data_IF_566717065463
#
_entry.id   IF_566717065463
#
_cell.length_a   1.000
_cell.length_b   1.000
_cell.length_c   1.000
_cell.angle_alpha   90.00
_cell.angle_beta   90.00
_cell.angle_gamma   90.00
#
_symmetry.space_group_name_H-M   'P 1'
#
loop_
_entity.id
_entity.type
_entity.pdbx_description
1 polymer ?
#
# COMPACT_ATOMS: atom_id res chain seq x y z
N UNK A 1 21.19 -16.87 26.44
CA UNK A 1 20.94 -16.68 24.79
C UNK A 1 19.89 -15.71 24.69
N UNK A 2 19.91 -14.23 24.01
CA UNK A 2 18.70 -13.39 23.78
C UNK A 2 18.77 -13.91 22.20
N UNK A 3 17.66 -13.87 21.79
CA UNK A 3 17.62 -13.43 20.22
C UNK A 3 16.32 -12.56 19.88
N UNK A 4 16.84 -11.53 18.80
CA UNK A 4 15.93 -10.50 18.80
C UNK A 4 15.84 -10.44 17.18
N UNK A 5 14.58 -10.71 16.66
CA UNK A 5 14.53 -10.50 15.47
C UNK A 5 13.63 -9.39 14.82
N UNK A 6 13.77 -8.73 13.48
CA UNK A 6 13.39 -7.21 13.17
C UNK A 6 12.09 -7.55 12.90
N UNK A 7 11.01 -6.77 13.25
CA UNK A 7 10.22 -6.21 12.83
C UNK A 7 10.11 -4.55 12.94
N UNK A 8 9.06 -3.98 12.51
CA UNK A 8 8.99 -2.65 12.77
C UNK A 8 9.08 -2.02 14.32
N UNK A 9 8.31 -3.21 15.16
CA UNK A 9 7.79 -3.16 16.66
C UNK A 9 9.60 -3.22 16.89
N UNK A 10 10.64 -4.22 16.59
CA UNK A 10 11.74 -4.54 17.26
C UNK A 10 13.14 -4.02 17.20
N UNK A 11 13.24 -3.05 15.91
CA UNK A 11 14.48 -1.92 15.48
C UNK A 11 14.85 -1.49 16.84
N UNK A 12 13.85 -1.09 17.42
CA UNK A 12 14.37 -0.28 18.90
C UNK A 12 14.71 -1.09 19.79
N UNK A 13 14.23 -2.70 20.13
CA UNK A 13 14.54 -3.59 21.12
C UNK A 13 16.32 -3.94 20.68
N UNK A 14 16.25 -4.26 19.23
CA UNK A 14 18.06 -4.18 18.69
C UNK A 14 18.25 -3.12 19.17
N UNK A 15 18.79 -2.00 19.06
CA UNK A 15 19.31 -0.43 19.56
C UNK A 15 19.56 -0.84 20.84
N UNK A 16 18.72 -1.16 21.58
CA UNK A 16 18.89 -1.25 22.91
C UNK A 16 19.63 -2.95 23.56
N UNK A 17 19.43 -3.50 22.97
CA UNK A 17 20.42 -5.08 23.11
C UNK A 17 21.94 -4.85 22.54
N UNK A 18 22.04 -3.98 21.47
CA UNK A 18 23.51 -3.48 21.26
C UNK A 18 24.14 -3.30 21.71
N UNK A 19 23.55 -1.61 22.79
CA UNK A 19 23.86 -0.42 23.36
C UNK A 19 24.06 -1.03 24.99
N UNK A 20 23.30 -2.48 25.42
CA UNK A 20 23.38 -3.03 26.70
C UNK A 20 24.72 -3.99 26.73
N UNK A 21 24.34 -4.57 25.35
CA UNK A 21 26.17 -5.47 25.30
C UNK A 21 27.50 -4.32 25.38
N UNK A 22 27.12 -3.46 24.94
CA UNK A 22 27.95 -2.44 24.53
C UNK A 22 28.75 -1.83 26.03
N UNK A 23 27.87 -1.48 27.12
CA UNK A 23 27.76 -1.38 28.32
C UNK A 23 28.33 -2.10 29.12
N UNK A 24 27.84 -3.46 28.99
CA UNK A 24 27.83 -4.51 29.84
C UNK A 24 28.38 -5.53 28.81
N UNK A 25 29.31 -5.75 28.45
CA UNK A 25 29.80 -7.18 27.69
C UNK A 25 30.23 -8.59 28.48
N UNK A 26 30.85 -8.61 30.11
CA UNK A 26 30.26 -9.36 30.81
C UNK A 26 29.09 -9.59 31.24
N UNK A 27 27.94 -9.49 30.81
CA UNK A 27 26.84 -9.95 31.64
C UNK A 27 26.04 -10.81 30.36
N UNK A 28 26.59 -10.35 28.82
CA UNK A 28 25.86 -11.36 27.73
C UNK A 28 26.74 -12.22 27.35
N UNK A 29 26.35 -13.50 27.68
CA UNK A 29 27.43 -14.82 26.68
C UNK A 29 27.23 -15.19 25.58
N UNK A 30 26.01 -14.42 24.76
CA UNK A 30 25.35 -14.73 23.40
C UNK A 30 24.54 -14.13 22.81
N UNK A 31 24.68 -13.04 22.30
CA UNK A 31 23.90 -12.08 21.49
C UNK A 31 23.73 -12.35 19.95
N UNK A 32 22.12 -13.00 19.68
CA UNK A 32 21.70 -12.81 18.01
C UNK A 32 20.82 -11.68 17.74
N UNK A 33 21.07 -11.19 16.50
CA UNK A 33 20.54 -9.87 16.04
C UNK A 33 20.17 -10.35 14.92
N UNK A 34 18.99 -10.32 14.33
CA UNK A 34 18.39 -10.98 12.97
C UNK A 34 17.67 -9.77 12.38
N UNK A 35 18.55 -8.82 11.75
CA UNK A 35 17.64 -7.45 11.16
C UNK A 35 18.12 -6.29 11.60
N UNK A 36 19.38 -6.80 12.03
CA UNK A 36 20.52 -5.35 12.07
C UNK A 36 20.45 -3.81 11.76
N UNK A 37 19.98 -2.78 12.05
CA UNK A 37 19.98 -1.58 12.42
C UNK A 37 21.12 -1.01 12.24
N UNK A 38 21.61 0.14 11.43
CA UNK A 38 22.80 0.90 11.12
C UNK A 38 22.28 2.25 12.73
N UNK A 39 22.63 2.40 13.64
CA UNK A 39 22.60 3.27 14.79
C UNK A 39 22.62 4.36 14.69
N UNK A 40 23.72 4.80 13.52
CA UNK A 40 24.26 5.76 12.96
C UNK A 40 22.83 6.90 12.32
N UNK A 41 22.56 5.93 11.40
CA UNK A 41 21.33 6.37 10.48
C UNK A 41 19.93 6.31 11.00
N UNK A 42 19.81 5.14 11.76
CA UNK A 42 18.58 5.37 12.60
C UNK A 42 18.24 6.37 13.32
N UNK A 43 18.52 7.26 13.84
CA UNK A 43 18.50 8.95 14.00
C UNK A 43 18.52 9.87 13.15
N UNK A 44 19.10 9.58 11.89
CA UNK A 44 18.93 10.25 11.18
C UNK A 44 17.97 10.20 9.44
N UNK A 45 18.60 9.81 8.78
CA UNK A 45 17.33 9.73 7.46
C UNK A 45 16.37 8.51 7.40
N UNK A 46 17.54 7.37 8.22
CA UNK A 46 16.99 6.12 7.90
C UNK A 46 16.63 5.23 6.40
N UNK A 47 17.92 5.92 5.54
CA UNK A 47 17.42 5.91 4.35
C UNK A 47 18.46 4.35 4.28
N UNK A 48 19.45 3.83 4.99
CA UNK A 48 20.09 2.82 4.95
C UNK A 48 19.00 1.42 4.87
N UNK A 49 18.28 1.67 5.86
CA UNK A 49 16.79 0.52 5.73
C UNK A 49 16.06 0.41 4.36
N UNK A 50 16.38 1.31 3.23
CA UNK A 50 15.49 1.22 2.51
C UNK A 50 16.42 0.47 1.09
N UNK A 51 17.57 0.48 0.83
CA UNK A 51 18.65 0.23 0.09
C UNK A 51 18.14 -1.14 -0.38
N UNK A 52 17.12 -2.02 0.38
CA UNK A 52 16.71 -3.35 -0.73
C UNK A 52 15.59 -3.34 -1.07
N UNK A 53 15.14 -2.41 -0.69
CA UNK A 53 13.49 -1.92 -1.18
C UNK A 53 12.85 -2.03 -2.55
N UNK A 54 13.95 -1.16 -3.42
CA UNK A 54 14.26 -1.46 -4.81
C UNK A 54 14.23 -3.03 -5.40
N UNK A 55 15.25 -3.79 -4.85
CA UNK A 55 15.88 -4.89 -4.80
C UNK A 55 14.45 -6.02 -4.80
N UNK A 56 13.33 -5.79 -3.97
CA UNK A 56 12.59 -6.48 -3.54
C UNK A 56 11.64 -6.19 -4.45
N UNK A 57 10.99 -5.04 -4.55
CA UNK A 57 10.01 -4.16 -6.21
C UNK A 57 10.85 -4.93 -7.38
N UNK A 58 11.66 -4.93 -7.53
CA UNK A 58 12.14 -5.46 -8.87
C UNK A 58 12.14 -6.87 -9.18
N UNK A 59 12.34 -7.52 -7.75
CA UNK A 59 12.04 -9.28 -7.63
C UNK A 59 10.37 -9.26 -8.15
N UNK A 60 9.48 -8.41 -7.36
CA UNK A 60 8.57 -8.73 -7.58
C UNK A 60 7.73 -8.46 -9.11
N UNK A 61 8.07 -7.50 -9.80
CA UNK A 61 7.89 -6.82 -10.97
C UNK A 61 8.61 -8.69 -12.12
N UNK A 62 9.96 -8.64 -11.84
CA UNK A 62 10.74 -9.87 -12.87
C UNK A 62 9.39 -11.60 -12.65
N UNK A 63 8.88 -11.66 -11.43
CA UNK A 63 7.85 -12.71 -10.85
C UNK A 63 6.49 -12.44 -11.63
N UNK A 64 6.40 -11.03 -11.25
CA UNK A 64 4.97 -10.64 -12.63
C UNK A 64 5.28 -11.09 -14.28
N UNK A 65 6.15 -10.77 -14.55
CA UNK A 65 6.70 -11.17 -16.08
C UNK A 65 6.82 -12.60 -16.29
N UNK A 66 7.31 -13.47 -15.14
CA UNK A 66 7.31 -15.05 -15.57
C UNK A 66 5.71 -15.47 -15.15
N UNK A 67 5.32 -15.01 -14.39
CA UNK A 67 3.63 -15.38 -13.94
C UNK A 67 2.77 -15.09 -15.75
N UNK A 68 3.12 -14.24 -16.73
CA UNK A 68 2.37 -14.04 -17.57
C UNK A 68 1.04 -13.66 -16.96
N UNK A 69 0.07 -13.92 -18.13
CA UNK A 69 -1.42 -13.73 -17.55
C UNK A 69 -1.61 -14.35 -16.32
N UNK A 70 -1.36 -14.76 -15.58
CA UNK A 70 -1.75 -15.10 -14.19
C UNK A 70 -1.01 -14.19 -13.40
N UNK A 71 -0.30 -12.99 -13.47
CA UNK A 71 -0.45 -11.86 -13.04
C UNK A 71 -1.15 -10.92 -13.87
N UNK A 72 -2.10 -10.32 -12.93
CA UNK A 72 -2.90 -8.68 -13.67
C UNK A 72 -2.09 -7.98 -13.90
N UNK A 73 -0.90 -7.56 -13.01
CA UNK A 73 0.24 -6.77 -13.56
C UNK A 73 1.13 -6.93 -14.52
N UNK A 74 0.65 -8.42 -15.19
CA UNK A 74 1.99 -8.62 -15.79
C UNK A 74 2.19 -7.74 -17.47
N UNK A 75 3.64 -7.60 -18.24
CA UNK A 75 3.68 -6.65 -19.08
C UNK A 75 5.48 -7.66 -19.83
N UNK A 76 5.31 -7.01 -20.38
CA UNK A 76 6.76 -7.51 -21.85
C UNK A 76 7.77 -7.72 -21.12
N UNK A 77 8.31 -6.82 -20.08
CA UNK A 77 9.36 -6.38 -19.32
C UNK A 77 9.06 -5.27 -17.96
N UNK A 78 9.89 -6.41 -16.71
CA UNK A 78 10.01 -5.70 -15.17
C UNK A 78 9.81 -3.56 -15.59
N UNK A 79 10.88 -3.52 -16.54
CA UNK A 79 10.63 -1.96 -16.55
C UNK A 79 9.37 -1.21 -16.93
N UNK A 80 8.58 -2.08 -17.87
CA UNK A 80 7.33 -1.79 -18.12
C UNK A 80 6.37 -1.92 -16.83
N UNK A 81 6.35 -2.83 -16.13
CA UNK A 81 5.67 -2.80 -15.04
C UNK A 81 6.15 -1.95 -13.79
N UNK A 82 6.99 -1.73 -13.37
CA UNK A 82 7.60 -0.78 -12.87
C UNK A 82 7.19 0.76 -13.37
N UNK A 83 6.98 1.16 -14.35
CA UNK A 83 6.53 2.55 -15.09
C UNK A 83 5.35 2.49 -14.76
N UNK A 84 4.18 1.19 -15.12
CA UNK A 84 2.56 1.40 -14.63
C UNK A 84 2.27 1.29 -13.41
N UNK A 85 3.47 0.69 -12.40
CA UNK A 85 3.05 0.93 -10.87
C UNK A 85 3.67 2.59 -10.58
N UNK A 86 4.04 2.82 -11.49
CA UNK A 86 4.77 4.81 -11.13
C UNK A 86 3.86 5.80 -11.91
N UNK A 87 3.12 5.20 -12.45
CA UNK A 87 1.71 5.82 -13.25
C UNK A 87 0.76 5.70 -12.45
N UNK A 88 0.47 4.34 -11.55
CA UNK A 88 -0.48 4.71 -10.70
C UNK A 88 -0.27 6.02 -9.36
N UNK A 89 0.82 5.81 -8.58
CA UNK A 89 0.89 6.69 -7.67
C UNK A 89 1.13 7.97 -8.45
N UNK A 90 1.96 8.44 -9.59
CA UNK A 90 1.30 10.27 -10.23
C UNK A 90 -0.07 10.34 -10.44
N UNK A 91 -0.71 9.19 -10.84
CA UNK A 91 -1.99 9.51 -11.31
C UNK A 91 -3.10 9.30 -9.86
N UNK A 92 -2.75 8.76 -8.64
CA UNK A 92 -2.96 9.08 -7.28
C UNK A 92 -2.78 10.47 -7.01
N UNK A 93 -1.48 10.58 -7.22
CA UNK A 93 -1.16 11.99 -7.05
C UNK A 93 -1.98 13.52 -7.43
N UNK A 94 -2.07 13.49 -8.38
CA UNK A 94 -3.02 14.71 -9.45
C UNK A 94 -4.50 14.03 -9.23
N UNK A 95 -5.03 12.97 -9.16
CA UNK A 95 -6.44 12.29 -8.62
C UNK A 95 -6.74 11.58 -7.74
N UNK A 96 -6.91 11.81 -6.40
CA UNK A 96 -7.73 10.56 -5.71
C UNK A 96 -8.49 10.02 -6.15
N UNK A 97 -8.77 8.51 -5.34
CA UNK A 97 -9.95 8.22 -6.06
C UNK A 97 -10.63 7.44 -5.06
N UNK A 98 -12.44 7.71 -5.29
CA UNK A 98 -13.64 7.73 -3.71
C UNK A 98 -13.56 6.46 -4.22
N UNK A 99 -13.39 5.72 -2.80
CA UNK A 99 -14.04 4.46 -3.04
C UNK A 99 -15.08 4.25 -2.00
N UNK A 100 -16.23 2.58 -2.06
CA UNK A 100 -17.05 2.98 -0.82
C UNK A 100 -16.82 1.12 -1.17
N UNK A 101 -17.10 0.68 0.17
CA UNK A 101 -17.04 -0.82 -0.05
C UNK A 101 -18.73 -1.55 0.79
N UNK A 102 -19.61 -0.67 0.17
CA UNK A 102 -20.81 -1.32 0.47
C UNK A 102 -21.50 -0.45 1.94
N UNK A 103 -20.59 -0.35 3.21
CA UNK A 103 -20.55 0.08 4.26
C UNK A 103 -20.05 1.54 4.90
N UNK A 104 -18.52 1.28 3.79
CA UNK A 104 -17.97 2.53 4.08
C UNK A 104 -17.70 3.45 2.99
N UNK A 105 -17.42 4.49 2.92
CA UNK A 105 -16.85 5.62 2.26
C UNK A 105 -15.68 5.67 2.05
N UNK A 106 -14.38 5.82 1.28
CA UNK A 106 -13.11 6.71 1.60
C UNK A 106 -12.07 6.70 0.48
N UNK A 107 -11.24 7.38 0.66
CA UNK A 107 -10.39 7.99 -0.43
C UNK A 107 -8.80 7.30 -0.94
N UNK A 108 -8.63 6.97 -1.48
CA UNK A 108 -7.38 6.33 -2.18
C UNK A 108 -6.55 7.26 -2.70
N UNK A 109 -5.51 7.62 -1.78
CA UNK A 109 -4.47 9.08 -2.09
C UNK A 109 -3.09 8.45 -1.67
N UNK A 110 -2.07 8.81 -2.92
CA UNK A 110 -0.51 8.69 -2.97
C UNK A 110 -0.42 8.32 -1.41
N UNK A 111 -0.50 8.72 -0.39
CA UNK A 111 0.51 8.67 0.75
C UNK A 111 -0.10 7.06 1.60
N UNK A 112 -1.48 7.29 1.26
CA UNK A 112 -2.01 5.80 2.42
C UNK A 112 -1.38 4.58 1.64
N UNK A 113 -1.97 4.80 0.14
CA UNK A 113 -1.74 3.63 -0.79
C UNK A 113 0.29 3.52 -0.92
N UNK A 114 1.08 4.34 -0.62
CA UNK A 114 2.58 4.62 -0.77
C UNK A 114 3.24 3.24 0.58
N UNK A 115 2.21 3.98 1.56
CA UNK A 115 2.55 3.55 3.15
C UNK A 115 2.00 2.00 3.24
N UNK A 116 0.74 1.79 2.48
CA UNK A 116 0.53 -0.10 2.55
C UNK A 116 1.32 -0.73 1.37
N UNK A 117 2.10 -0.08 0.54
CA UNK A 117 3.11 -1.04 -0.31
C UNK A 117 3.66 -0.91 0.38
N UNK A 118 4.52 -0.05 1.50
CA UNK A 118 5.81 -0.46 2.08
C UNK A 118 5.72 -1.17 3.18
N UNK A 119 4.35 -1.04 3.84
CA UNK A 119 4.02 -2.66 5.03
C UNK A 119 4.20 -3.88 4.15
N UNK A 120 3.74 -3.86 3.30
CA UNK A 120 3.54 -5.53 2.08
C UNK A 120 5.23 -5.61 1.93
N UNK A 121 6.18 -4.78 1.65
CA UNK A 121 7.60 -4.90 1.53
C UNK A 121 8.28 -5.70 2.85
N UNK A 122 7.80 -5.60 4.13
CA UNK A 122 8.07 -6.46 5.25
C UNK A 122 8.30 -7.72 4.85
N UNK A 123 6.82 -8.32 4.48
CA UNK A 123 6.62 -9.72 3.77
C UNK A 123 6.16 -9.94 2.59
N UNK A 124 7.50 -9.79 1.86
CA UNK A 124 6.98 -9.70 0.09
C UNK A 124 6.73 -10.74 -0.52
N UNK A 125 6.83 -12.02 0.17
CA UNK A 125 6.40 -13.64 -0.64
C UNK A 125 4.51 -13.43 -0.21
N UNK A 126 4.22 -13.09 1.12
CA UNK A 126 2.72 -12.96 1.24
C UNK A 126 2.17 -12.01 0.66
N UNK A 127 2.54 -10.50 1.05
CA UNK A 127 1.99 -9.30 0.69
C UNK A 127 2.05 -8.58 -0.60
N UNK A 128 3.12 -9.13 -1.24
CA UNK A 128 3.19 -8.56 -2.62
C UNK A 128 1.46 -9.18 -3.90
N UNK A 129 2.07 -10.83 -3.85
CA UNK A 129 1.14 -11.07 -4.87
C UNK A 129 -0.36 -11.13 -5.21
N UNK A 130 -1.05 -10.50 -3.61
CA UNK A 130 -2.50 -10.13 -3.40
C UNK A 130 -2.93 -8.75 -4.05
N UNK A 131 -1.57 -7.99 -4.03
CA UNK A 131 -1.45 -6.54 -3.70
C UNK A 131 -1.67 -6.34 -5.64
N UNK A 132 -1.48 -7.60 -6.72
CA UNK A 132 -1.58 -7.51 -8.39
C UNK A 132 -2.55 -7.05 -8.56
N UNK A 133 -4.23 -8.02 -8.32
CA UNK A 133 -4.95 -7.50 -8.32
C UNK A 133 -5.83 -6.13 -7.84
N UNK A 134 -5.37 -5.61 -7.08
CA UNK A 134 -5.88 -4.08 -6.57
C UNK A 134 -5.34 -3.01 -7.49
N UNK A 135 -3.95 -3.37 -7.20
CA UNK A 135 -2.96 -2.06 -8.01
C UNK A 135 -3.29 -1.79 -9.51
N UNK A 136 -3.31 -3.31 -10.03
CA UNK A 136 -4.03 -3.19 -11.78
C UNK A 136 -5.67 -2.31 -12.00
N UNK A 137 -6.17 -2.85 -11.26
CA UNK A 137 -8.01 -2.25 -11.07
C UNK A 137 -7.54 -1.03 -10.49
N UNK A 138 -6.71 -0.22 -9.88
CA UNK A 138 -6.85 1.60 -9.88
C UNK A 138 -6.01 1.50 -10.74
N UNK A 139 -5.12 1.59 -11.81
CA UNK A 139 -4.64 1.53 -12.93
C UNK A 139 -5.51 1.98 -14.06
N UNK A 140 -6.52 0.67 -14.09
CA UNK A 140 -7.76 0.96 -15.28
C UNK A 140 -8.39 1.84 -14.75
N UNK A 141 -8.86 2.04 -13.35
CA UNK A 141 -9.81 3.31 -13.52
C UNK A 141 -9.06 4.77 -13.44
N UNK A 142 -8.21 4.91 -12.83
CA UNK A 142 -7.01 6.03 -13.59
C UNK A 142 -7.20 6.33 -14.97
N UNK A 143 -7.15 5.15 -15.57
CA UNK A 143 -6.78 5.17 -17.31
C UNK A 143 -8.14 5.93 -17.96
N UNK A 144 -9.59 5.61 -16.93
CA UNK A 144 -11.06 5.81 -17.45
C UNK A 144 -11.34 7.29 -17.20
N UNK A 145 -10.70 7.65 -15.64
CA UNK A 145 -11.04 8.42 -15.11
C UNK A 145 -10.04 10.41 -16.24
N UNK A 146 -9.10 9.76 -16.69
CA UNK A 146 -8.29 10.69 -17.89
C UNK A 146 -9.39 10.75 -19.16
N UNK A 147 -9.98 9.91 -19.33
CA UNK A 147 -10.38 10.06 -20.69
C UNK A 147 -11.79 10.81 -20.99
N UNK A 148 -12.38 11.51 -19.05
CA UNK A 148 -13.47 12.17 -18.82
C UNK A 148 -12.92 13.05 -17.78
N UNK A 149 -13.16 14.38 -18.86
CA UNK A 149 -12.16 15.48 -18.14
C UNK A 149 -13.38 16.57 -17.31
N UNK A 150 -14.71 16.08 -17.03
CA UNK A 150 -15.52 16.12 -16.25
C UNK A 150 -15.57 15.52 -14.48
N UNK A 151 -14.98 14.72 -14.44
CA UNK A 151 -14.48 13.82 -13.29
C UNK A 151 -12.92 13.82 -12.46
N UNK A 152 -12.29 15.03 -13.05
CA UNK A 152 -11.47 15.92 -12.83
C UNK A 152 -11.75 16.49 -11.18
N UNK A 153 -12.65 16.19 -10.23
CA UNK A 153 -12.36 17.07 -9.30
C UNK A 153 -11.87 18.23 -8.23
N UNK A 154 -11.60 19.29 -8.01
CA UNK A 154 -10.71 19.68 -7.14
C UNK A 154 -10.78 19.23 -6.04
N UNK A 155 -8.95 18.69 -5.60
CA UNK A 155 -8.99 18.04 -4.84
C UNK A 155 -8.98 18.18 -3.01
N UNK A 156 -9.70 19.56 -2.82
CA UNK A 156 -10.11 20.08 -1.55
C UNK A 156 -10.71 20.26 -0.87
N UNK A 157 -12.36 19.96 -1.23
CA UNK A 157 -13.13 20.20 -0.10
C UNK A 157 -14.54 19.26 -0.96
N UNK A 158 -14.36 18.19 -0.10
CA UNK A 158 -15.89 17.21 -0.23
C UNK A 158 -16.45 17.62 1.36
N UNK A 159 -17.20 18.59 1.48
CA UNK A 159 -18.34 18.92 2.26
C UNK A 159 -19.74 18.03 1.51
N UNK A 160 -19.88 16.96 2.08
CA UNK A 160 -21.07 16.64 1.60
C UNK A 160 -22.42 17.28 1.71
N UNK A 161 -22.79 18.07 0.76
CA UNK A 161 -24.22 18.61 1.05
C UNK A 161 -25.21 17.42 0.26
N UNK A 162 -26.01 16.96 1.26
CA UNK A 162 -27.41 16.90 1.53
C UNK A 162 -28.10 15.82 0.45
N UNK A 163 -29.35 15.17 0.83
CA UNK A 163 -29.63 14.00 0.65
C UNK A 163 -30.65 14.24 -0.25
N UNK A 164 -30.76 13.38 -1.23
CA UNK A 164 -32.02 13.01 -2.01
C UNK A 164 -31.82 13.86 -3.58
N UNK A 165 -31.31 13.54 -4.53
CA UNK A 165 -31.49 13.66 -5.71
C UNK A 165 -30.58 13.23 -6.73
N UNK A 166 -30.49 12.79 -7.48
CA UNK A 166 -29.20 12.56 -8.75
C UNK A 166 -28.46 13.30 -8.76
N UNK A 167 -27.17 12.72 -8.61
CA UNK A 167 -25.67 13.56 -8.65
C UNK A 167 -25.07 12.32 -9.65
N UNK A 168 -24.89 12.89 -10.66
CA UNK A 168 -23.50 12.22 -12.04
C UNK A 168 -21.90 11.40 -10.99
N UNK A 169 -22.14 10.43 -11.63
CA UNK A 169 -20.71 9.67 -11.11
C UNK A 169 -19.62 9.95 -11.02
N UNK A 170 -19.51 10.77 -9.71
CA UNK A 170 -17.89 10.61 -9.38
C UNK A 170 -17.73 9.14 -8.94
N UNK A 171 -16.86 8.34 -9.90
CA UNK A 171 -16.56 7.05 -10.40
C UNK A 171 -16.34 6.58 -8.25
N UNK A 172 -17.20 6.05 -7.65
CA UNK A 172 -17.03 5.18 -6.38
C UNK A 172 -17.04 4.40 -6.65
N UNK A 173 -15.75 3.62 -6.65
CA UNK A 173 -15.16 1.91 -6.67
C UNK A 173 -16.51 1.52 -5.63
N UNK A 174 -16.71 0.80 -6.26
CA UNK A 174 -17.62 0.08 -5.71
C UNK A 174 -17.45 -1.40 -4.89
N UNK A 175 -17.30 -1.80 -3.82
CA UNK A 175 -16.93 -2.85 -3.37
C UNK A 175 -18.06 -3.75 -3.08
N UNK A 176 -19.27 -4.01 -3.40
CA UNK A 176 -20.48 -4.61 -3.06
C UNK A 176 -20.67 -5.68 -3.47
N UNK A 177 -21.34 -6.49 -3.00
CA UNK A 177 -21.94 -7.95 -3.00
C UNK A 177 -22.16 -8.10 -4.28
N UNK A 178 -22.48 -7.81 -4.96
CA UNK A 178 -23.21 -7.67 -6.34
C UNK A 178 -21.94 -7.56 -7.49
N UNK A 179 -20.46 -6.94 -6.82
CA UNK A 179 -19.19 -6.80 -7.61
C UNK A 179 -18.51 -7.88 -7.52
N UNK A 180 -18.01 -8.37 -6.16
CA UNK A 180 -17.42 -9.29 -5.95
C UNK A 180 -18.37 -10.75 -6.62
N UNK A 181 -19.67 -10.80 -6.92
CA UNK A 181 -20.32 -11.60 -8.02
C UNK A 181 -20.04 -11.30 -9.08
N UNK A 182 -19.38 -10.51 -9.69
CA UNK A 182 -19.18 -9.98 -11.05
C UNK A 182 -17.69 -10.23 -11.83
N UNK A 183 -17.28 -9.93 -10.56
CA UNK A 183 -15.51 -9.89 -10.96
C UNK A 183 -14.81 -11.01 -9.67
N UNK A 184 -14.24 -11.88 -10.18
CA UNK A 184 -13.49 -13.64 -8.93
C UNK A 184 -12.74 -13.15 -8.13
N UNK A 185 -12.64 -11.50 -8.14
CA UNK A 185 -11.29 -10.58 -7.15
C UNK A 185 -11.75 -10.12 -6.10
N UNK A 186 -11.67 -11.27 -4.46
CA UNK A 186 -11.50 -11.04 -3.44
C UNK A 186 -10.24 -9.92 -2.94
N UNK A 187 -8.87 -9.92 -3.56
CA UNK A 187 -7.85 -9.01 -3.08
C UNK A 187 -8.73 -7.45 -2.98
N UNK A 188 -9.26 -7.32 -4.10
CA UNK A 188 -9.20 -5.61 -3.96
C UNK A 188 -10.13 -4.79 -2.94
N UNK A 189 -11.45 -5.94 -1.78
CA UNK A 189 -12.15 -5.29 -0.89
C UNK A 189 -11.36 -5.53 0.10
N UNK A 190 -10.58 -6.65 0.58
CA UNK A 190 -9.85 -6.74 1.32
C UNK A 190 -8.21 -5.39 1.39
N UNK A 191 -7.60 -4.80 0.25
CA UNK A 191 -6.97 -4.06 0.00
C UNK A 191 -7.47 -2.83 0.52
N UNK A 192 -8.98 -2.35 0.67
CA UNK A 192 -9.42 -1.36 0.65
C UNK A 192 -9.65 -1.35 2.01
N UNK A 193 -10.06 -2.06 2.69
CA UNK A 193 -10.11 -2.29 3.79
C UNK A 193 -9.16 -2.11 4.98
N UNK A 194 -7.30 -2.61 4.51
CA UNK A 194 -6.17 -2.29 4.79
C UNK A 194 -6.04 -0.88 4.66
N UNK A 195 -6.24 -0.35 3.29
CA UNK A 195 -5.89 1.36 3.10
C UNK A 195 -7.10 2.31 4.30
N UNK A 196 -8.02 2.15 4.85
CA UNK A 196 -9.16 2.74 5.85
C UNK A 196 -8.31 2.33 6.84
N UNK A 197 -7.53 1.41 7.52
CA UNK A 197 -6.83 1.23 8.72
C UNK A 197 -5.84 2.38 8.55
N UNK A 198 -4.82 3.11 7.82
CA UNK A 198 -4.09 3.45 7.63
C UNK A 198 -4.07 5.31 7.09
N UNK A 199 -5.48 5.27 6.72
CA UNK A 199 -6.51 7.15 6.92
C UNK A 199 -7.64 6.71 7.79
N UNK A 200 -7.24 7.22 8.82
CA UNK A 200 -8.71 7.17 9.88
C UNK A 200 -9.54 8.53 9.74
N UNK A 201 -8.85 9.36 9.21
CA UNK A 201 -9.57 10.69 8.60
C UNK A 201 -10.39 10.57 7.19
N UNK A 202 -10.04 9.60 6.17
CA UNK A 202 -11.56 9.45 5.08
C UNK A 202 -12.38 9.09 5.85
N UNK A 203 -13.38 10.15 5.63
CA UNK A 203 -14.75 10.17 6.14
C UNK A 203 -15.45 9.15 5.61
N UNK A 204 -14.98 8.25 6.50
CA UNK A 204 -16.09 7.07 6.29
C UNK A 204 -17.43 7.51 6.63
N UNK A 205 -18.10 7.81 5.58
CA UNK A 205 -19.75 8.60 5.32
C UNK A 205 -20.06 7.04 5.47
N UNK A 206 -20.76 6.34 6.62
CA UNK A 206 -21.60 5.19 6.77
C UNK A 206 -22.61 5.77 6.23
N UNK A 207 -23.13 5.02 4.64
CA UNK A 207 -24.43 5.47 4.40
C UNK A 207 -24.90 4.16 5.18
N UNK A 208 -25.71 4.74 6.17
CA UNK A 208 -26.91 4.22 7.17
C UNK A 208 -28.00 4.87 6.71
N UNK A 209 -28.92 3.44 6.13
CA UNK A 209 -30.03 3.97 5.75
C UNK A 209 -31.17 4.88 6.41
#
# INVERSE_FOLDING_TARGET
MVAISSNTEDSLTELFSVQHFQLFPDNVERLIIDGVVEFSDYYGRWYSNLVDTDKILKYWFDECVAAGPACPMHDDSSEAIAQRVHNVFEGLRAQPLSVFNGSAYGVLEFGPVKKYLFQLLYKPFAGLPPLNHPISFVEQHLRWANHIPSLRGPSTQYHAPYPNSAIFPILIIECTSSYAKRHPYPPFCHFLDNIAAFNPTAVIFSVYD
#
